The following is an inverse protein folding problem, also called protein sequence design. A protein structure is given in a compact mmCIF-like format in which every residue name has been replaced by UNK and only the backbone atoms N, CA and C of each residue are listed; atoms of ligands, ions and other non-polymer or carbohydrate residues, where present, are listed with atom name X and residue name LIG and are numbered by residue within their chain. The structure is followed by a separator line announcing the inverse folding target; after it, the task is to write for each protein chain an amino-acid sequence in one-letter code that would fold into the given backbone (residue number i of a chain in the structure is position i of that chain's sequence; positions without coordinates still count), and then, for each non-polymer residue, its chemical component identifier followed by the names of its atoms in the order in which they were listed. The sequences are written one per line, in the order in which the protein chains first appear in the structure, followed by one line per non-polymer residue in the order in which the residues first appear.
data_IF_029347029068
#
_entry.id   IF_029347029068
#
_cell.length_a   1.000
_cell.length_b   1.000
_cell.length_c   1.000
_cell.angle_alpha   90.00
_cell.angle_beta   90.00
_cell.angle_gamma   90.00
#
_symmetry.space_group_name_H-M   'P 1'
#
loop_
_entity.id
_entity.type
_entity.pdbx_description
1 polymer ?
#
# COMPACT_ATOMS: atom_id res chain seq x y z
N UNK A 1 -30.70 7.21 5.68
CA UNK A 1 -29.02 7.52 6.73
C UNK A 1 -28.18 6.60 6.96
N UNK A 2 -27.82 6.02 5.30
CA UNK A 2 -26.74 5.46 5.14
C UNK A 2 -25.00 6.27 5.17
N UNK A 3 -25.78 7.77 4.17
CA UNK A 3 -24.50 8.70 3.79
C UNK A 3 -23.72 9.24 5.42
N UNK A 4 -24.94 9.29 6.42
CA UNK A 4 -23.72 10.09 7.60
C UNK A 4 -23.10 9.26 8.26
N UNK A 5 -23.70 7.68 8.14
CA UNK A 5 -22.29 6.93 9.18
C UNK A 5 -21.04 6.96 8.17
N UNK A 6 -20.77 6.60 6.91
CA UNK A 6 -19.83 6.81 6.00
C UNK A 6 -18.75 7.64 6.29
N UNK A 7 -19.69 9.23 6.37
CA UNK A 7 -18.66 10.29 6.18
C UNK A 7 -17.61 10.66 8.06
N UNK A 8 -18.72 9.87 8.86
CA UNK A 8 -18.24 9.97 10.21
C UNK A 8 -17.05 9.09 9.91
N UNK A 9 -17.11 7.43 10.17
CA UNK A 9 -15.82 7.36 9.79
C UNK A 9 -14.90 7.34 8.63
N UNK A 10 -15.24 8.03 7.69
CA UNK A 10 -13.88 9.00 6.96
C UNK A 10 -13.25 9.98 7.74
N UNK A 11 -13.97 10.67 8.18
CA UNK A 11 -13.45 11.70 9.45
C UNK A 11 -12.24 11.17 10.50
N UNK A 12 -13.05 10.26 10.76
CA UNK A 12 -12.15 9.60 11.86
C UNK A 12 -11.16 9.35 11.16
N UNK A 13 -11.12 8.27 10.36
CA UNK A 13 -9.50 8.08 9.58
C UNK A 13 -8.52 9.04 9.45
N UNK A 14 -9.06 9.87 9.26
CA UNK A 14 -8.47 11.20 8.99
C UNK A 14 -7.76 11.91 10.33
N UNK A 15 -8.13 11.94 11.07
CA UNK A 15 -8.42 12.52 12.61
C UNK A 15 -6.65 11.29 12.85
N UNK A 16 -7.01 9.97 12.65
CA UNK A 16 -5.87 8.54 13.18
C UNK A 16 -4.60 9.25 12.21
N UNK A 17 -4.75 9.67 11.19
CA UNK A 17 -3.57 9.94 10.44
C UNK A 17 -2.81 11.46 10.66
N UNK A 18 -3.89 12.01 11.25
CA UNK A 18 -3.30 13.52 11.74
C UNK A 18 -2.14 13.11 12.99
N UNK A 19 -3.11 12.26 13.83
CA UNK A 19 -2.13 11.83 14.94
C UNK A 19 -1.16 11.39 14.67
N UNK A 20 -0.86 10.08 13.71
CA UNK A 20 0.01 9.91 13.54
C UNK A 20 1.13 10.51 12.62
N UNK A 21 0.82 11.51 11.97
CA UNK A 21 1.41 12.81 11.33
C UNK A 21 2.41 13.80 12.70
N UNK A 22 1.82 14.00 13.19
CA UNK A 22 2.29 14.82 14.41
C UNK A 22 3.25 13.66 15.30
N UNK A 23 2.94 12.64 15.03
CA UNK A 23 3.94 11.43 15.70
C UNK A 23 5.02 11.66 15.48
N UNK A 24 4.94 11.18 13.66
CA UNK A 24 6.20 11.10 12.79
C UNK A 24 6.88 12.58 12.62
N UNK A 25 6.28 13.51 12.62
CA UNK A 25 7.01 14.76 12.27
C UNK A 25 8.07 15.34 13.79
N UNK A 26 7.63 14.64 14.65
CA UNK A 26 8.11 15.57 16.71
C UNK A 26 7.47 16.34 16.55
N UNK A 27 5.96 16.31 16.52
CA UNK A 27 5.70 17.89 16.51
C UNK A 27 5.18 17.99 17.59
N UNK A 28 5.97 18.75 18.74
CA UNK A 28 5.17 18.86 20.59
C UNK A 28 3.81 19.35 20.16
N UNK A 29 2.66 19.73 21.40
CA UNK A 29 1.48 20.34 21.30
C UNK A 29 1.48 21.60 20.89
N UNK A 30 2.48 22.73 21.23
CA UNK A 30 2.44 24.05 20.86
C UNK A 30 3.14 24.10 19.13
N UNK A 31 3.83 23.49 18.68
CA UNK A 31 4.17 23.07 17.18
C UNK A 31 2.47 22.72 16.76
N UNK A 32 1.95 21.71 16.76
CA UNK A 32 1.00 21.18 16.70
C UNK A 32 0.05 22.23 15.90
N UNK A 33 0.01 23.09 16.97
CA UNK A 33 -1.45 24.08 17.11
C UNK A 33 -1.16 25.07 16.20
N UNK A 34 0.16 25.39 15.86
CA UNK A 34 1.05 26.68 15.26
C UNK A 34 0.60 25.77 13.93
N UNK A 35 1.16 24.50 13.43
CA UNK A 35 0.81 24.42 12.02
C UNK A 35 -0.74 23.99 11.76
N UNK A 36 -1.59 23.31 13.12
CA UNK A 36 -2.68 23.36 12.35
C UNK A 36 -3.24 24.77 12.07
N UNK A 37 -3.23 26.21 12.72
CA UNK A 37 -3.31 27.06 12.45
C UNK A 37 -2.75 27.53 11.16
N UNK A 38 -1.73 27.79 10.71
CA UNK A 38 -0.75 27.58 9.53
C UNK A 38 -1.45 27.06 8.22
N UNK A 39 -2.33 25.96 8.52
CA UNK A 39 -3.02 24.96 7.15
C UNK A 39 -4.65 25.56 7.18
N UNK A 40 -4.95 25.89 8.47
CA UNK A 40 -6.63 26.01 8.02
C UNK A 40 -7.23 27.17 9.06
N UNK A 41 -6.47 27.76 9.64
CA UNK A 41 -6.74 29.24 10.76
C UNK A 41 -7.32 28.36 11.85
N UNK A 42 -7.39 27.43 12.28
CA UNK A 42 -7.87 26.47 13.66
C UNK A 42 -6.55 26.07 14.10
N UNK A 43 -6.72 26.07 15.51
CA UNK A 43 -6.01 25.30 16.50
C UNK A 43 -5.84 23.78 16.83
N UNK A 44 -7.22 23.51 16.62
CA UNK A 44 -7.84 22.09 16.90
C UNK A 44 -8.49 21.57 15.61
N UNK A 45 -8.40 20.19 15.91
CA UNK A 45 -8.97 19.24 14.85
C UNK A 45 -10.08 18.75 14.98
N UNK A 46 -10.64 19.76 16.38
CA UNK A 46 -12.29 19.38 16.74
C UNK A 46 -13.19 19.87 16.55
N UNK A 47 -13.28 20.79 15.24
CA UNK A 47 -14.36 21.79 14.54
C UNK A 47 -13.87 22.01 13.05
N UNK A 48 -12.87 21.25 12.62
CA UNK A 48 -12.46 20.87 11.30
C UNK A 48 -13.16 20.31 10.37
N UNK A 49 -13.50 20.63 8.89
CA UNK A 49 -14.57 19.91 8.22
C UNK A 49 -13.86 19.18 7.81
N UNK A 50 -14.04 18.64 6.67
CA UNK A 50 -13.62 17.15 6.17
C UNK A 50 -12.74 17.87 5.14
N UNK A 51 -12.83 18.93 4.20
CA UNK A 51 -11.80 20.10 3.71
C UNK A 51 -10.54 20.36 4.15
N UNK A 52 -10.71 20.83 5.40
CA UNK A 52 -9.80 21.80 6.16
C UNK A 52 -9.04 20.29 6.78
N UNK A 53 -9.45 19.34 7.03
CA UNK A 53 -8.82 17.84 7.59
C UNK A 53 -7.90 17.38 6.26
N UNK A 54 -8.11 17.42 4.87
CA UNK A 54 -7.27 17.38 3.92
C UNK A 54 -6.06 17.84 3.71
N UNK A 55 -6.97 19.67 3.93
CA UNK A 55 -5.72 20.57 3.82
C UNK A 55 -4.66 20.34 4.91
N UNK A 56 -5.03 20.16 6.14
CA UNK A 56 -3.68 19.39 7.35
C UNK A 56 -3.01 18.52 6.64
N UNK A 57 -3.70 17.00 6.10
CA UNK A 57 -2.86 16.48 5.72
C UNK A 57 -1.79 16.94 4.44
N UNK A 58 -2.46 17.17 3.84
CA UNK A 58 -1.59 17.75 2.47
C UNK A 58 -0.36 18.50 2.86
N UNK A 59 -0.40 19.57 3.84
CA UNK A 59 0.28 20.64 4.63
C UNK A 59 1.99 19.07 5.19
N UNK A 60 1.29 18.29 6.23
CA UNK A 60 1.71 17.56 6.52
C UNK A 60 2.59 16.72 5.62
N UNK A 61 2.15 16.16 4.62
CA UNK A 61 2.94 15.53 3.17
C UNK A 61 3.80 16.20 2.92
N UNK A 62 3.39 17.72 2.57
CA UNK A 62 4.32 18.76 2.00
C UNK A 62 5.40 19.05 3.17
N UNK A 63 5.51 18.73 4.07
CA UNK A 63 6.49 18.49 5.55
C UNK A 63 7.22 17.15 5.82
N UNK A 64 6.89 16.26 4.94
CA UNK A 64 7.41 15.19 5.12
C UNK A 64 6.89 13.89 5.38
N UNK A 65 5.85 13.95 6.02
CA UNK A 65 4.59 12.72 6.07
C UNK A 65 3.71 12.16 5.30
N UNK A 66 4.62 11.75 4.36
CA UNK A 66 4.17 10.96 3.20
C UNK A 66 3.71 9.79 3.20
N UNK A 67 1.93 10.10 3.93
CA UNK A 67 1.17 9.16 4.05
C UNK A 67 1.02 8.54 2.26
N UNK A 68 1.60 8.97 1.42
CA UNK A 68 1.50 8.22 0.33
C UNK A 68 2.29 6.49 0.56
N UNK A 69 3.68 6.87 1.29
CA UNK A 69 3.97 5.12 1.84
C UNK A 69 3.44 4.53 3.07
N UNK A 70 3.05 3.42 3.19
CA UNK A 70 2.30 2.54 3.73
C UNK A 70 1.23 2.24 4.25
N UNK A 71 0.39 2.68 3.05
CA UNK A 71 -0.89 1.37 2.26
C UNK A 71 -0.26 -0.11 2.53
N UNK A 72 -0.86 -0.66 2.96
CA UNK A 72 -0.48 -2.29 2.65
C UNK A 72 -0.67 -2.67 1.23
N UNK A 73 -0.08 -1.62 0.11
CA UNK A 73 -0.63 -1.86 -1.24
C UNK A 73 0.40 -3.08 -2.20
N UNK A 74 1.02 -4.03 -1.51
CA UNK A 74 2.39 -4.25 -1.71
C UNK A 74 2.12 -5.90 -1.09
N UNK A 75 1.34 -5.94 -0.39
CA UNK A 75 0.70 -7.74 -0.20
C UNK A 75 0.85 -8.93 -0.83
N UNK A 76 1.55 -8.59 -2.14
CA UNK A 76 1.52 -9.28 -3.22
C UNK A 76 0.63 -9.62 -3.91
N UNK A 77 0.44 -8.15 -5.18
CA UNK A 77 -0.18 -7.80 -6.74
C UNK A 77 -1.31 -8.69 -6.50
N UNK A 78 -2.60 -7.61 -6.69
CA UNK A 78 -3.98 -8.02 -7.07
C UNK A 78 -3.45 -9.56 -7.45
N UNK A 79 -4.35 -10.63 -6.96
CA UNK A 79 -5.07 -11.64 -7.56
C UNK A 79 -5.79 -11.41 -8.96
N UNK A 80 -5.45 -11.45 -10.23
CA UNK A 80 -6.44 -11.20 -11.35
C UNK A 80 -6.97 -12.29 -11.52
N UNK A 81 -8.43 -12.35 -12.22
CA UNK A 81 -8.93 -13.54 -12.89
C UNK A 81 -8.06 -14.35 -13.69
N UNK A 82 -7.81 -13.48 -14.57
CA UNK A 82 -6.97 -14.14 -15.84
C UNK A 82 -5.45 -14.68 -15.03
N UNK A 83 -4.77 -14.61 -14.11
CA UNK A 83 -3.78 -15.15 -13.25
C UNK A 83 -4.45 -16.61 -12.61
N UNK A 84 -5.25 -17.14 -12.37
CA UNK A 84 -5.90 -17.65 -11.34
C UNK A 84 -6.40 -19.35 -12.77
N UNK A 85 -6.38 -18.89 -13.78
CA UNK A 85 -6.86 -19.72 -15.38
C UNK A 85 -6.40 -20.91 -15.00
N UNK A 86 -5.50 -20.80 -14.50
CA UNK A 86 -4.49 -22.54 -14.77
C UNK A 86 -4.19 -23.19 -13.30
N UNK A 87 -3.69 -21.55 -12.10
CA UNK A 87 -3.56 -21.91 -10.81
C UNK A 87 -4.84 -21.40 -10.11
N UNK A 88 -4.42 -22.16 -8.49
CA UNK A 88 -5.21 -21.73 -7.51
C UNK A 88 -4.78 -20.25 -7.36
N UNK A 89 -5.95 -19.64 -6.81
CA UNK A 89 -5.43 -18.15 -5.88
C UNK A 89 -4.36 -18.31 -4.79
N UNK A 90 -4.63 -19.89 -4.38
CA UNK A 90 -3.65 -19.27 -3.31
C UNK A 90 -2.15 -20.09 -3.43
N UNK A 91 -2.05 -20.67 -4.99
CA UNK A 91 -0.51 -20.49 -5.86
C UNK A 91 -0.12 -19.07 -6.15
N UNK A 92 -1.12 -18.73 -6.53
CA UNK A 92 -0.55 -16.93 -7.01
C UNK A 92 -0.27 -16.19 -5.97
N UNK A 93 -1.02 -16.25 -4.99
CA UNK A 93 -0.55 -15.38 -3.68
C UNK A 93 0.52 -15.97 -3.19
N UNK A 94 1.07 -17.32 -2.89
CA UNK A 94 2.00 -17.48 -2.35
C UNK A 94 3.74 -17.64 -3.72
N UNK A 95 3.59 -17.70 -4.98
CA UNK A 95 4.73 -17.27 -5.90
C UNK A 95 4.93 -15.76 -5.67
N UNK A 96 3.56 -14.95 -6.20
CA UNK A 96 3.76 -13.53 -5.66
C UNK A 96 4.44 -13.02 -4.32
N UNK A 97 3.99 -14.14 -3.13
CA UNK A 97 4.31 -13.86 -2.13
C UNK A 97 5.73 -13.79 -1.70
N UNK A 98 7.14 -15.15 -2.37
CA UNK A 98 8.37 -15.34 -2.78
C UNK A 98 8.98 -14.43 -3.53
N UNK A 99 8.22 -13.85 -4.24
CA UNK A 99 8.83 -13.24 -5.31
C UNK A 99 9.20 -11.70 -4.54
N UNK A 100 8.08 -11.36 -3.72
CA UNK A 100 8.49 -9.96 -3.16
C UNK A 100 9.30 -9.91 -2.16
N UNK A 101 9.57 -10.77 -1.46
CA UNK A 101 10.67 -11.07 -0.37
C UNK A 101 11.98 -11.52 -0.80
N UNK A 102 12.29 -12.23 -1.81
CA UNK A 102 13.45 -12.60 -2.52
C UNK A 102 13.74 -11.61 -3.48
N UNK A 103 13.16 -11.03 -4.13
CA UNK A 103 13.04 -10.33 -5.24
C UNK A 103 14.20 -8.53 -5.17
N UNK A 104 15.11 -8.09 -6.13
CA UNK A 104 15.49 -6.66 -5.11
C UNK A 104 14.84 -5.92 -5.24
N UNK A 105 14.29 -5.42 -6.60
CA UNK A 105 12.58 -4.88 -7.17
C UNK A 105 11.77 -5.54 -7.25
N UNK A 106 10.68 -5.57 -6.41
CA UNK A 106 9.47 -6.78 -6.43
C UNK A 106 8.26 -6.16 -6.82
N UNK A 107 8.37 -5.63 -8.17
CA UNK A 107 7.14 -5.24 -8.80
C UNK A 107 6.56 -6.39 -10.31
N UNK A 108 5.45 -6.30 -10.65
CA UNK A 108 4.71 -6.76 -11.63
C UNK A 108 5.46 -7.15 -12.87
N UNK A 109 6.41 -6.23 -13.49
CA UNK A 109 6.72 -6.34 -14.63
C UNK A 109 8.31 -7.10 -14.28
N UNK A 110 9.06 -7.08 -13.30
CA UNK A 110 10.09 -7.89 -13.10
C UNK A 110 9.77 -9.03 -12.92
N UNK A 111 8.17 -9.43 -12.14
CA UNK A 111 8.25 -10.68 -12.10
C UNK A 111 7.82 -11.39 -13.35
N UNK A 112 7.39 -10.53 -14.48
CA UNK A 112 7.12 -11.05 -16.01
C UNK A 112 8.27 -11.57 -16.30
N UNK A 113 9.15 -10.55 -16.45
CA UNK A 113 10.37 -10.64 -16.96
C UNK A 113 11.70 -12.48 -16.34
N UNK A 114 11.23 -12.84 -14.99
CA UNK A 114 11.27 -13.65 -14.33
C UNK A 114 11.17 -14.70 -14.92
N UNK A 115 9.62 -14.85 -14.77
CA UNK A 115 8.50 -15.80 -15.54
C UNK A 115 9.30 -16.32 -16.87
N UNK A 116 9.36 -15.25 -17.75
CA UNK A 116 9.83 -15.46 -18.91
C UNK A 116 11.12 -15.96 -19.49
N UNK A 117 12.14 -15.62 -18.16
CA UNK A 117 13.31 -16.52 -18.36
C UNK A 117 13.19 -17.61 -17.73
N UNK A 118 12.44 -18.03 -17.23
CA UNK A 118 12.38 -19.23 -16.13
C UNK A 118 11.30 -20.45 -17.17
N UNK A 119 10.32 -19.65 -17.52
CA UNK A 119 9.51 -20.63 -17.98
C UNK A 119 8.79 -20.27 -19.48
N UNK A 120 9.54 -19.68 -20.45
CA UNK A 120 9.26 -19.08 -21.09
C UNK A 120 7.77 -17.91 -21.62
N UNK A 121 6.91 -18.17 -20.53
CA UNK A 121 5.74 -17.76 -20.62
C UNK A 121 5.65 -16.14 -20.36
N UNK A 122 4.49 -15.53 -20.66
CA UNK A 122 4.73 -14.21 -20.49
C UNK A 122 4.08 -13.35 -19.60
N UNK A 123 3.74 -14.58 -18.45
CA UNK A 123 2.74 -14.04 -17.21
C UNK A 123 2.29 -15.28 -16.49
N UNK A 124 1.21 -15.42 -15.28
CA UNK A 124 1.29 -16.63 -14.46
C UNK A 124 -0.34 -17.36 -14.91
N UNK A 125 -0.65 -16.57 -16.22
CA UNK A 125 -2.34 -16.83 -16.81
C UNK A 125 -1.93 -17.24 -17.93
N UNK A 126 -0.84 -17.60 -17.99
CA UNK A 126 -0.23 -18.63 -19.32
C UNK A 126 0.53 -20.18 -18.36
N UNK A 127 0.97 -19.90 -17.37
CA UNK A 127 1.33 -20.68 -16.48
C UNK A 127 0.63 -21.73 -15.86
N UNK A 128 0.70 -23.40 -16.20
CA UNK A 128 0.15 -24.08 -15.61
C UNK A 128 0.94 -24.85 -14.27
N UNK A 129 0.54 -25.88 -13.71
CA UNK A 129 0.61 -26.84 -12.46
C UNK A 129 2.40 -26.81 -12.14
N UNK A 130 2.65 -27.36 -13.37
CA UNK A 130 4.01 -27.54 -13.92
C UNK A 130 5.56 -26.79 -13.62
N UNK A 131 4.84 -25.28 -14.54
CA UNK A 131 5.54 -24.16 -14.16
C UNK A 131 5.63 -23.42 -13.40
N UNK A 132 4.52 -23.47 -12.36
CA UNK A 132 4.15 -22.98 -11.20
C UNK A 132 4.90 -23.35 -9.86
N UNK A 133 5.26 -25.26 -10.06
CA UNK A 133 6.15 -25.53 -9.43
C UNK A 133 7.70 -25.36 -9.60
N UNK A 134 8.28 -25.39 -10.76
CA UNK A 134 9.46 -24.00 -11.35
C UNK A 134 9.44 -23.64 -10.98
N UNK A 135 8.67 -22.41 -11.09
CA UNK A 135 8.89 -20.41 -10.20
C UNK A 135 8.84 -21.06 -8.55
N UNK A 136 8.45 -21.81 -8.06
CA UNK A 136 8.07 -22.04 -6.58
C UNK A 136 9.90 -22.10 -6.44
N UNK A 137 9.93 -23.71 -6.64
CA UNK A 137 11.41 -23.77 -6.56
C UNK A 137 12.57 -22.62 -6.61
N UNK A 138 12.31 -22.60 -7.79
CA UNK A 138 13.62 -21.05 -8.75
C UNK A 138 13.47 -19.65 -7.30
N UNK A 139 11.93 -19.73 -7.03
CA UNK A 139 12.51 -18.41 -6.06
C UNK A 139 12.34 -18.89 -4.82
N UNK A 140 12.33 -19.97 -4.21
CA UNK A 140 13.04 -20.32 -3.04
C UNK A 140 14.18 -20.53 -2.94
N UNK A 141 15.08 -20.74 -3.92
CA UNK A 141 16.62 -20.73 -4.18
C UNK A 141 17.36 -19.79 -4.10
N UNK A 142 16.37 -18.50 -4.78
CA UNK A 142 16.87 -17.04 -4.46
C UNK A 142 16.77 -17.07 -3.02
N UNK A 143 18.49 -17.61 -2.59
CA UNK A 143 18.64 -16.68 -1.08
C UNK A 143 19.68 -15.78 -1.33
N UNK A 144 19.86 -14.58 -0.38
CA UNK A 144 20.52 -13.48 -0.46
C UNK A 144 22.10 -14.00 0.12
#
# INVERSE_FOLDING_TARGET
MKYIAKEKTKRQKMLAKIHIGKKYLGLNEYDYRIFLKAATGKESTKYMSIDELKEVLNSMNSAGFNTSVHTHKSKYFYVSAYDTRYLSEKQVKYIKGLWWQNAKNPNEETLRAFIKRITAKNSLSECGQKEANILITALQEIKK
#
